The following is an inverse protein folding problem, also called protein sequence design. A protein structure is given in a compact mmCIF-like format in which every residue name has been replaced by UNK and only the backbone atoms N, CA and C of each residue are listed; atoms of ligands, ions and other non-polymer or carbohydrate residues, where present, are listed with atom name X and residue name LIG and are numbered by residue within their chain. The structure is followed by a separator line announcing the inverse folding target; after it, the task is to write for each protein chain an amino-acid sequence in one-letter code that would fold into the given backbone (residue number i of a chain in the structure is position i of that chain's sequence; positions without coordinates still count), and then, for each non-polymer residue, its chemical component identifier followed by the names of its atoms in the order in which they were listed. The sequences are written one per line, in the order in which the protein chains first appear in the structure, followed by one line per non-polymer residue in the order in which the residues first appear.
data_IF_049468161799
#
_entry.id   IF_049468161799
#
_cell.length_a   1.000
_cell.length_b   1.000
_cell.length_c   1.000
_cell.angle_alpha   90.00
_cell.angle_beta   90.00
_cell.angle_gamma   90.00
#
_symmetry.space_group_name_H-M   'P 1'
#
loop_
_entity.id
_entity.type
_entity.pdbx_description
1 polymer ?
#
# COMPACT_ATOMS: atom_id res chain seq x y z
N UNK A 1 -13.23 18.48 13.26
CA UNK A 1 -12.38 18.07 12.37
C UNK A 1 -11.04 17.47 11.87
N UNK A 2 -10.79 16.30 11.53
CA UNK A 2 -9.93 15.03 11.37
C UNK A 2 -9.07 15.90 10.31
N UNK A 3 -7.65 16.31 11.34
CA UNK A 3 -6.78 16.55 10.37
C UNK A 3 -6.29 15.47 9.60
N UNK A 4 -6.89 15.61 7.62
CA UNK A 4 -6.08 15.04 7.30
C UNK A 4 -4.53 15.42 6.86
N UNK A 5 -3.65 14.11 6.29
CA UNK A 5 -2.43 14.62 6.40
C UNK A 5 -2.36 14.48 4.83
N UNK A 6 -2.05 15.61 3.95
CA UNK A 6 -1.66 15.93 2.45
C UNK A 6 -3.38 15.06 1.82
N UNK A 7 -4.39 14.99 2.27
CA UNK A 7 -5.58 14.74 1.53
C UNK A 7 -5.79 13.11 1.82
N UNK A 8 -5.21 12.61 3.07
CA UNK A 8 -5.03 11.31 3.32
C UNK A 8 -5.38 10.78 4.35
N UNK A 9 -6.43 9.74 5.26
CA UNK A 9 -6.37 9.42 6.85
C UNK A 9 -5.50 9.92 7.56
N UNK A 10 -4.45 9.99 7.30
CA UNK A 10 -2.84 10.46 8.77
C UNK A 10 -1.79 9.82 7.63
N UNK A 11 -0.54 10.22 8.27
CA UNK A 11 0.72 10.55 7.79
C UNK A 11 1.28 9.27 7.63
N UNK A 12 0.52 7.72 7.97
CA UNK A 12 0.67 6.52 7.61
C UNK A 12 -0.15 6.23 6.15
N UNK A 13 -1.50 6.67 5.71
CA UNK A 13 -1.77 6.50 4.68
C UNK A 13 -1.28 7.22 3.42
N UNK A 14 -0.75 8.36 4.08
CA UNK A 14 -0.21 9.32 2.91
C UNK A 14 1.45 8.31 2.58
N UNK A 15 2.09 8.38 3.42
CA UNK A 15 3.27 7.55 3.10
C UNK A 15 3.83 6.47 2.64
N UNK A 16 2.73 5.87 2.74
CA UNK A 16 2.38 4.14 2.31
C UNK A 16 2.28 4.46 0.81
N UNK A 17 0.99 5.99 0.63
CA UNK A 17 0.66 5.55 -0.70
C UNK A 17 2.20 6.10 -1.64
N UNK A 18 2.30 7.30 -1.33
CA UNK A 18 3.74 7.70 -1.42
C UNK A 18 4.63 6.14 -2.34
N UNK A 19 5.17 5.47 -1.14
CA UNK A 19 5.91 4.66 -1.78
C UNK A 19 5.25 3.75 -3.04
N UNK A 20 4.39 2.82 -2.68
CA UNK A 20 3.52 2.58 -3.67
C UNK A 20 3.27 3.15 -5.10
N UNK A 21 2.83 4.15 -4.95
CA UNK A 21 2.92 4.60 -6.41
C UNK A 21 3.99 5.16 -6.85
N UNK A 22 4.85 5.67 -6.29
CA UNK A 22 5.98 6.31 -7.06
C UNK A 22 7.21 5.18 -6.99
N UNK A 23 7.36 4.40 -6.04
CA UNK A 23 8.47 3.32 -6.66
C UNK A 23 7.83 1.90 -7.50
N UNK A 24 9.01 2.03 -8.65
CA UNK A 24 7.87 1.13 -9.82
C UNK A 24 8.15 -0.54 -9.27
N UNK A 25 8.62 -1.10 -8.29
CA UNK A 25 8.56 -2.41 -8.08
C UNK A 25 7.53 -2.60 -7.05
N UNK A 26 7.40 -1.55 -5.84
CA UNK A 26 5.97 -1.40 -4.90
C UNK A 26 4.52 -1.65 -6.23
N UNK A 27 4.66 -0.56 -6.98
CA UNK A 27 3.81 -0.12 -8.15
C UNK A 27 3.40 -1.48 -8.68
N UNK A 28 4.51 -2.49 -9.49
CA UNK A 28 4.00 -3.37 -9.80
C UNK A 28 3.60 -4.55 -9.43
N UNK A 29 4.07 -4.93 -7.96
CA UNK A 29 3.77 -5.58 -6.82
C UNK A 29 2.40 -5.32 -6.83
N UNK A 30 1.79 -4.41 -6.49
CA UNK A 30 0.64 -4.00 -6.07
C UNK A 30 -0.32 -3.94 -7.58
N UNK A 31 0.01 -3.91 -8.37
CA UNK A 31 -1.07 -3.91 -9.97
C UNK A 31 -1.31 -5.38 -10.15
N UNK A 32 0.05 -6.28 -9.87
CA UNK A 32 0.00 -7.57 -10.14
C UNK A 32 -0.73 -8.42 -9.08
N UNK A 33 -1.12 -8.09 -7.40
CA UNK A 33 -1.73 -8.84 -6.92
C UNK A 33 -3.29 -8.18 -7.08
N UNK A 34 -3.46 -6.89 -7.73
CA UNK A 34 -4.91 -6.73 -8.00
C UNK A 34 -5.02 -7.33 -9.23
N UNK A 35 -4.41 -7.87 -10.19
CA UNK A 35 -5.12 -8.44 -11.20
C UNK A 35 -5.31 -10.12 -10.76
N UNK A 36 -4.49 -10.22 -10.03
CA UNK A 36 -4.61 -11.97 -9.43
C UNK A 36 -5.58 -11.97 -8.63
N UNK A 37 -5.80 -11.14 -8.04
CA UNK A 37 -7.18 -10.53 -7.10
C UNK A 37 -8.20 -10.57 -7.66
N UNK A 38 -8.38 -10.84 -9.05
CA UNK A 38 -9.72 -10.34 -9.51
C UNK A 38 -10.71 -9.19 -9.54
N UNK A 39 -9.58 -7.45 -9.20
CA UNK A 39 -10.08 -6.26 -8.32
C UNK A 39 -10.70 -6.50 -6.85
N UNK A 40 -10.35 -7.61 -6.28
CA UNK A 40 -10.20 -7.66 -4.99
C UNK A 40 -9.64 -6.47 -3.76
N UNK A 41 -9.62 -5.64 -3.87
CA UNK A 41 -8.77 -4.55 -3.33
C UNK A 41 -8.33 -4.83 -2.07
N UNK A 42 -9.10 -5.94 -1.36
CA UNK A 42 -8.50 -6.00 -0.11
C UNK A 42 -7.85 -7.60 0.34
N UNK A 43 -8.43 -8.48 -0.72
CA UNK A 43 -7.50 -9.63 -1.14
C UNK A 43 -6.23 -9.18 -1.55
N UNK A 44 -6.16 -8.02 -2.91
CA UNK A 44 -4.90 -7.76 -3.39
C UNK A 44 -3.85 -7.06 -2.01
N UNK A 45 -4.38 -6.09 -1.09
CA UNK A 45 -4.17 -6.03 -0.14
C UNK A 45 -2.85 -6.85 0.98
N UNK A 46 -3.69 -7.61 1.13
CA UNK A 46 -3.41 -8.95 1.99
C UNK A 46 -1.95 -9.89 1.16
N UNK A 47 -2.38 -9.89 -0.39
CA UNK A 47 -1.40 -10.77 -1.01
C UNK A 47 -0.28 -9.64 -1.00
N UNK A 48 0.14 -8.40 -1.52
CA UNK A 48 1.36 -7.49 -1.39
C UNK A 48 1.80 -7.46 0.20
N UNK A 49 0.64 -7.17 1.29
CA UNK A 49 1.74 -7.31 2.59
C UNK A 49 2.07 -8.79 2.47
N UNK A 50 1.62 -10.10 2.75
CA UNK A 50 2.42 -11.24 2.78
C UNK A 50 3.56 -11.23 2.23
N UNK A 51 3.76 -10.74 0.87
CA UNK A 51 5.01 -10.89 -0.03
C UNK A 51 5.93 -9.90 0.29
N UNK A 52 5.90 -8.37 0.88
CA UNK A 52 6.12 -7.73 1.60
C UNK A 52 6.93 -8.29 3.12
N UNK A 53 6.56 -9.07 3.70
CA UNK A 53 6.50 -9.72 5.17
C UNK A 53 7.62 -10.94 4.53
N UNK A 54 7.36 -11.68 3.93
CA UNK A 54 8.08 -12.67 3.12
C UNK A 54 9.81 -12.42 2.70
N UNK A 55 9.62 -11.04 2.62
CA UNK A 55 11.12 -10.21 2.16
C UNK A 55 11.73 -9.72 3.27
N UNK A 56 11.17 -9.94 4.30
CA UNK A 56 11.58 -8.80 4.94
C UNK A 56 11.63 -7.72 5.43
N UNK A 57 10.32 -6.84 4.66
CA UNK A 57 9.91 -5.60 4.81
C UNK A 57 8.47 -5.35 5.10
N UNK A 58 8.65 -4.48 6.28
CA UNK A 58 7.74 -4.26 7.07
C UNK A 58 7.34 -2.87 7.26
N UNK A 59 7.92 -2.15 6.54
CA UNK A 59 7.92 -0.55 6.66
C UNK A 59 8.09 0.07 5.60
N UNK A 60 7.74 1.43 4.89
CA UNK A 60 8.28 2.29 4.03
C UNK A 60 9.60 2.45 4.55
N UNK A 61 10.77 3.19 3.80
CA UNK A 61 12.03 3.55 3.65
C UNK A 61 11.79 5.12 4.60
N UNK A 62 11.15 5.55 5.12
CA UNK A 62 10.26 6.67 5.91
C UNK A 62 10.02 6.38 7.53
N UNK A 63 9.72 4.67 7.37
CA UNK A 63 9.37 4.40 8.37
C UNK A 63 7.52 3.86 9.24
N UNK A 64 6.74 4.34 7.59
CA UNK A 64 5.57 4.12 8.12
C UNK A 64 5.16 2.83 7.56
N UNK A 65 4.68 1.86 8.88
CA UNK A 65 4.37 0.39 8.57
C UNK A 65 3.70 0.03 7.44
N UNK A 66 3.84 -1.13 6.95
CA UNK A 66 2.80 -1.75 6.31
C UNK A 66 1.50 -2.24 6.67
N UNK A 67 0.00 -2.23 6.44
CA UNK A 67 -0.99 -3.16 6.82
C UNK A 67 -1.72 -3.12 5.53
N UNK A 68 -2.75 -4.17 5.75
CA UNK A 68 -4.07 -4.27 4.55
C UNK A 68 -4.89 -2.95 4.37
N UNK A 69 -4.65 -2.19 5.68
CA UNK A 69 -5.51 -0.77 5.43
C UNK A 69 -4.78 0.26 4.96
N UNK A 70 -3.38 0.49 4.71
CA UNK A 70 -2.73 1.16 4.47
C UNK A 70 -2.54 1.33 3.04
N UNK A 71 -2.35 -0.22 2.66
CA UNK A 71 -1.69 -1.22 1.47
C UNK A 71 -3.38 -0.60 0.42
N UNK A 72 -4.44 -0.80 1.16
CA UNK A 72 -5.76 -0.81 0.06
C UNK A 72 -5.97 0.64 0.19
N UNK A 73 -5.23 1.28 0.74
CA UNK A 73 -5.72 2.81 0.66
C UNK A 73 -4.88 3.67 -0.82
N UNK A 74 -3.81 2.87 -0.80
CA UNK A 74 -2.92 3.55 -1.67
C UNK A 74 -3.44 3.08 -3.15
N UNK A 75 -3.98 1.50 -3.62
CA UNK A 75 -4.50 0.82 -4.25
C UNK A 75 -5.74 2.13 -5.28
N UNK A 76 -5.47 3.42 -5.25
CA UNK A 76 -6.77 4.35 -6.13
C UNK A 76 -6.42 4.10 -7.17
N UNK A 77 -5.08 4.12 -8.09
CA UNK A 77 -5.14 4.49 -9.13
C UNK A 77 -4.93 2.73 -10.27
N UNK A 78 -5.04 1.90 -9.17
CA UNK A 78 -4.95 0.64 -9.51
C UNK A 78 -6.06 -0.63 -10.20
#
# INVERSE_FOLDING_TARGET
MSKQFNGHKNWNHWNVSLWINNDQGLYDMARRAVRQARNDKKRAAEMVLEELESLGVTHTPDGAPYSVTTIRAAMVEM
#
